data_IF_338454730285
#
_entry.id   IF_338454730285
#
_cell.length_a   1.000
_cell.length_b   1.000
_cell.length_c   1.000
_cell.angle_alpha   90.00
_cell.angle_beta   90.00
_cell.angle_gamma   90.00
#
_symmetry.space_group_name_H-M   'P 1'
#
loop_
_entity.id
_entity.type
_entity.pdbx_description
1 polymer ?
#
# COMPACT_ATOMS: atom_id res chain seq x y z
N UNK A 1 14.23 -25.58 7.15
CA UNK A 1 13.13 -24.99 6.70
C UNK A 1 12.89 -24.05 6.68
N UNK A 2 13.05 -22.84 6.74
CA UNK A 2 12.74 -21.93 7.36
C UNK A 2 11.87 -21.37 6.42
N UNK A 3 12.13 -21.03 5.31
CA UNK A 3 11.48 -20.82 3.89
C UNK A 3 9.66 -21.01 4.45
N UNK A 4 9.62 -21.93 4.74
CA UNK A 4 8.01 -22.80 4.59
C UNK A 4 7.17 -21.58 5.48
N UNK A 5 7.94 -21.13 6.37
CA UNK A 5 6.96 -20.46 7.30
C UNK A 5 6.89 -18.79 6.83
N UNK A 6 8.39 -18.66 6.49
CA UNK A 6 8.59 -16.98 5.59
C UNK A 6 7.26 -16.83 4.81
N UNK A 7 6.35 -15.87 4.80
CA UNK A 7 5.74 -15.18 3.84
C UNK A 7 6.36 -14.29 2.53
N UNK A 8 6.55 -14.07 1.50
CA UNK A 8 6.84 -13.66 0.42
C UNK A 8 6.25 -12.42 0.26
N UNK A 9 6.68 -11.32 0.81
CA UNK A 9 5.76 -10.03 0.42
C UNK A 9 7.12 -8.99 -0.45
N UNK A 10 6.03 -9.03 -1.33
CA UNK A 10 6.56 -8.57 -2.63
C UNK A 10 5.63 -6.77 -2.96
N UNK A 11 6.54 -5.89 -3.23
CA UNK A 11 6.07 -5.02 -3.66
C UNK A 11 4.84 -5.21 -4.59
N UNK A 12 3.98 -4.38 -4.52
CA UNK A 12 2.27 -4.45 -5.35
C UNK A 12 1.46 -5.04 -4.87
N UNK A 13 1.76 -5.98 -3.78
CA UNK A 13 0.88 -7.06 -2.62
C UNK A 13 0.32 -5.91 -2.49
N UNK A 14 -1.13 -6.57 -1.98
CA UNK A 14 -2.06 -5.85 -1.05
C UNK A 14 -2.36 -6.73 -0.23
N UNK A 15 -2.03 -5.89 1.19
CA UNK A 15 -2.18 -6.72 2.56
C UNK A 15 -3.16 -6.55 3.65
N UNK A 16 -3.79 -6.88 4.17
CA UNK A 16 -4.91 -6.37 5.43
C UNK A 16 -3.66 -5.95 6.40
N UNK A 17 -3.66 -4.87 7.10
CA UNK A 17 -2.43 -4.12 8.10
C UNK A 17 -3.09 -3.93 9.07
N UNK A 18 -2.58 -3.71 10.02
CA UNK A 18 -3.39 -3.00 11.20
C UNK A 18 -2.20 -1.91 11.72
N UNK A 19 -3.19 -0.69 11.44
CA UNK A 19 -2.49 0.61 11.58
C UNK A 19 -2.57 0.96 13.21
N UNK A 20 -3.27 0.60 14.13
CA UNK A 20 -3.10 1.06 15.16
C UNK A 20 -2.24 0.84 16.48
N UNK A 21 -1.57 1.13 16.98
CA UNK A 21 -2.31 2.77 16.99
C UNK A 21 -1.71 4.10 16.37
N UNK A 22 -3.05 4.42 16.18
CA UNK A 22 -2.67 5.85 14.87
C UNK A 22 -2.72 6.89 16.12
N UNK A 23 -2.39 8.22 15.48
CA UNK A 23 -2.01 9.52 16.45
C UNK A 23 -3.30 10.29 15.27
N UNK A 24 -4.07 11.53 15.88
CA UNK A 24 -4.70 12.33 14.89
C UNK A 24 -5.36 12.29 13.44
N UNK A 25 -4.69 12.29 12.53
CA UNK A 25 -5.28 12.24 11.09
C UNK A 25 -5.14 10.79 10.31
N UNK A 26 -4.23 10.16 10.91
CA UNK A 26 -3.90 9.06 10.35
C UNK A 26 -4.77 7.82 10.28
N UNK A 27 -4.58 7.49 9.00
CA UNK A 27 -5.43 6.24 8.85
C UNK A 27 -5.53 4.62 9.90
N UNK A 28 -6.85 4.75 10.34
CA UNK A 28 -6.30 3.83 11.54
C UNK A 28 -6.52 2.04 11.50
N UNK A 29 -7.29 1.75 12.26
CA UNK A 29 -7.90 0.07 12.13
C UNK A 29 -7.29 -0.71 11.36
N UNK A 30 -7.43 -2.07 10.80
CA UNK A 30 -7.10 -2.86 9.95
C UNK A 30 -7.79 -2.72 8.31
N UNK A 31 -6.99 -2.23 7.44
CA UNK A 31 -7.47 -1.64 6.52
C UNK A 31 -6.28 -2.37 5.22
N UNK A 32 -6.68 -2.38 4.17
CA UNK A 32 -5.59 -2.63 3.15
C UNK A 32 -4.68 -1.95 3.17
N UNK A 33 -3.63 -2.18 2.27
CA UNK A 33 -2.38 -1.31 2.43
C UNK A 33 -1.71 -2.15 1.44
N UNK A 34 -1.12 -1.14 0.24
CA UNK A 34 0.04 -2.00 -0.83
C UNK A 34 1.68 -1.47 -0.23
N UNK A 35 1.92 -2.70 -0.70
CA UNK A 35 3.70 -2.64 -0.57
C UNK A 35 4.23 -1.59 -1.69
N UNK A 36 5.02 -0.47 -1.55
CA UNK A 36 5.51 0.29 -2.46
C UNK A 36 7.11 -0.03 -2.30
N UNK A 37 7.57 -0.52 -1.14
CA UNK A 37 9.10 -0.96 -1.41
C UNK A 37 9.31 -1.62 -1.99
N UNK A 38 10.85 -1.51 -2.14
CA UNK A 38 11.74 -2.23 -3.61
C UNK A 38 11.98 -3.34 -2.73
N UNK A 39 11.63 -4.48 -4.02
CA UNK A 39 11.48 -5.89 -3.55
C UNK A 39 13.25 -6.30 -3.18
N UNK A 40 14.33 -5.08 -3.83
CA UNK A 40 15.65 -5.51 -3.63
C UNK A 40 16.25 -5.04 -2.39
N UNK A 41 15.47 -4.49 -1.21
CA UNK A 41 15.93 -4.37 -0.26
C UNK A 41 16.30 -5.06 1.03
N UNK A 42 16.21 -6.41 0.07
CA UNK A 42 16.90 -8.01 1.23
C UNK A 42 15.98 -8.60 2.18
N UNK A 43 16.34 -8.74 3.10
CA UNK A 43 15.82 -9.63 4.22
C UNK A 43 15.36 -8.42 5.15
N UNK A 44 15.30 -7.63 4.91
CA UNK A 44 14.48 -6.16 5.97
C UNK A 44 13.17 -6.81 6.50
N UNK A 45 12.76 -6.67 7.90
CA UNK A 45 11.44 -7.28 8.54
C UNK A 45 10.69 -5.47 8.26
N UNK A 46 10.80 -5.21 7.87
CA UNK A 46 10.06 -3.46 7.61
C UNK A 46 9.80 -3.82 6.17
N UNK A 47 8.61 -3.31 6.16
CA UNK A 47 8.41 -3.12 4.90
C UNK A 47 7.72 -1.59 4.40
N UNK A 48 8.14 -0.47 3.31
CA UNK A 48 7.23 0.72 3.15
C UNK A 48 5.64 0.42 2.37
N UNK A 49 4.56 0.71 3.15
CA UNK A 49 3.23 0.82 2.60
C UNK A 49 2.57 1.94 2.85
N UNK A 50 1.87 1.76 1.45
CA UNK A 50 0.73 2.88 1.45
C UNK A 50 -0.46 2.46 1.78
N UNK A 51 -1.07 2.97 2.40
CA UNK A 51 -2.73 2.83 2.97
C UNK A 51 -4.17 2.67 2.03
N UNK A 52 -4.54 1.92 2.12
CA UNK A 52 -5.83 2.05 0.88
C UNK A 52 -7.01 2.32 1.44
N UNK A 53 -7.92 3.05 1.19
CA UNK A 53 -9.40 3.82 1.64
C UNK A 53 -10.45 4.06 0.43
N UNK A 54 -11.52 3.66 1.06
CA UNK A 54 -12.66 4.20 -0.19
C UNK A 54 -12.54 5.32 -0.66
N UNK A 55 -12.79 5.38 -1.98
CA UNK A 55 -12.62 7.00 -2.85
C UNK A 55 -13.62 7.62 -2.46
N UNK A 56 -13.40 8.58 -2.25
CA UNK A 56 -14.45 9.48 -2.47
C UNK A 56 -13.66 10.51 -3.39
N UNK A 57 -15.21 11.02 -4.08
CA UNK A 57 -14.72 11.98 -5.21
C UNK A 57 -14.13 13.39 -4.99
N UNK A 58 -13.59 13.86 -3.97
CA UNK A 58 -13.05 14.93 -3.26
C UNK A 58 -11.58 14.44 -3.92
N UNK A 59 -11.54 13.34 -4.15
CA UNK A 59 -9.95 12.82 -4.15
C UNK A 59 -9.45 13.05 -5.59
N UNK A 60 -10.51 13.45 -6.67
CA UNK A 60 -10.29 13.88 -8.17
C UNK A 60 -9.08 14.62 -8.56
N UNK A 61 -8.96 15.66 -7.55
CA UNK A 61 -8.15 16.31 -7.47
C UNK A 61 -7.34 16.20 -6.72
N UNK A 62 -6.83 15.42 -5.99
CA UNK A 62 -5.51 15.39 -4.94
C UNK A 62 -4.89 14.61 -5.59
N UNK A 63 -3.69 15.21 -5.81
CA UNK A 63 -2.31 14.44 -7.11
C UNK A 63 -2.22 13.17 -6.41
N UNK A 64 -1.75 12.91 -4.96
CA UNK A 64 -0.97 11.86 -4.05
C UNK A 64 -2.29 10.48 -3.99
N UNK A 65 -3.35 10.39 -4.49
CA UNK A 65 -4.40 9.65 -4.12
C UNK A 65 -4.31 8.68 -5.75
N UNK A 66 -4.28 7.58 -5.77
CA UNK A 66 -4.55 7.09 -6.82
C UNK A 66 -5.76 6.02 -6.69
N UNK A 67 -6.74 6.35 -7.59
CA UNK A 67 -7.91 5.42 -7.83
C UNK A 67 -8.00 4.28 -8.08
N UNK A 68 -8.18 3.28 -7.41
CA UNK A 68 -8.18 1.61 -7.87
C UNK A 68 -9.84 1.51 -7.91
N UNK A 69 -9.99 0.35 -9.35
CA UNK A 69 -10.98 -0.40 -9.41
C UNK A 69 -10.85 -1.43 -8.75
N UNK A 70 -12.21 -2.39 -8.04
CA UNK A 70 -11.70 -3.73 -7.65
C UNK A 70 -11.84 -4.42 -8.75
N UNK A 71 -10.94 -5.27 -8.79
CA UNK A 71 -11.02 -6.54 -9.83
C UNK A 71 -10.72 -7.67 -9.94
N UNK A 72 -10.51 -9.03 -10.21
CA UNK A 72 -10.62 -10.52 -10.04
C UNK A 72 -8.93 -10.60 -9.48
N UNK A 73 -8.24 -9.57 -9.14
CA UNK A 73 -6.62 -9.76 -8.87
C UNK A 73 -6.13 -9.42 -7.64
N UNK A 74 -6.82 -7.77 -6.97
CA UNK A 74 -6.88 -7.12 -6.35
C UNK A 74 -7.11 -7.07 -5.06
N UNK A 75 -8.10 -7.69 -4.71
CA UNK A 75 -8.99 -8.19 -3.41
C UNK A 75 -10.07 -7.32 -2.78
N UNK A 76 -10.26 -5.47 -3.60
CA UNK A 76 -10.88 -4.89 -3.22
C UNK A 76 -12.41 -5.49 -3.64
N UNK A 77 -13.51 -4.62 -2.35
CA UNK A 77 -14.56 -5.11 -2.59
C UNK A 77 -15.25 -3.23 -3.11
N UNK A 78 -14.37 -2.70 -2.68
CA UNK A 78 -15.23 -1.21 -3.55
C UNK A 78 -14.27 -0.38 -3.88
N UNK A 79 -14.69 0.83 -5.30
CA UNK A 79 -13.99 1.61 -5.29
C UNK A 79 -12.76 2.50 -4.61
N UNK A 80 -11.35 2.53 -4.76
CA UNK A 80 -10.68 2.65 -3.27
C UNK A 80 -10.05 4.02 -3.87
N UNK A 81 -8.91 4.32 -3.14
CA UNK A 81 -7.54 4.98 -3.13
C UNK A 81 -6.76 4.67 -2.25
N UNK A 82 -5.64 4.95 -2.89
CA UNK A 82 -4.37 4.77 -2.34
C UNK A 82 -3.63 5.68 -1.64
N UNK A 83 -3.54 6.00 -0.63
CA UNK A 83 -3.12 6.86 -0.12
C UNK A 83 -1.80 7.19 0.02
N UNK A 84 -0.57 8.07 -0.96
CA UNK A 84 0.57 7.92 -0.88
C UNK A 84 1.44 8.86 0.15
N UNK A 85 0.03 9.57 0.63
CA UNK A 85 0.75 10.75 1.32
C UNK A 85 0.78 10.09 2.61
N UNK A 86 0.20 9.27 2.63
CA UNK A 86 0.65 8.16 4.22
C UNK A 86 1.49 7.40 4.29
N UNK A 87 2.26 6.90 3.37
CA UNK A 87 3.14 6.07 3.09
C UNK A 87 4.15 5.93 4.29
N UNK A 88 4.45 4.48 4.82
CA UNK A 88 5.60 4.66 6.44
C UNK A 88 5.78 2.92 6.05
N UNK A 89 6.79 3.04 6.78
CA UNK A 89 7.55 2.24 7.37
C UNK A 89 6.81 1.08 8.11
N UNK A 90 6.85 -0.20 8.21
CA UNK A 90 6.23 -0.43 9.35
C UNK A 90 6.76 -2.09 9.27
N UNK A 91 6.68 -2.26 10.75
CA UNK A 91 7.07 -4.12 10.66
C UNK A 91 6.26 -5.03 9.96
N UNK A 92 6.82 -5.93 9.12
CA UNK A 92 5.89 -7.07 8.63
C UNK A 92 5.50 -7.86 9.28
N UNK A 93 5.46 -7.85 10.45
CA UNK A 93 4.07 -8.60 11.79
C UNK A 93 2.62 -7.50 11.61
N UNK A 94 2.60 -6.34 11.08
CA UNK A 94 1.71 -5.56 11.02
C UNK A 94 1.04 -6.09 9.66
N UNK A 95 1.23 -6.49 8.90
CA UNK A 95 1.16 -7.54 7.47
C UNK A 95 0.28 -8.77 7.99
N UNK A 96 -1.45 -8.82 8.06
CA UNK A 96 -1.63 -9.73 8.68
C UNK A 96 -1.99 -11.01 7.63
N UNK A 97 -2.32 -10.54 6.13
CA UNK A 97 -3.32 -11.22 5.13
C UNK A 97 -2.88 -11.09 3.68
N UNK A 98 -2.23 -11.55 3.13
CA UNK A 98 -2.48 -10.99 1.18
C UNK A 98 -3.64 -11.64 0.42
N UNK A 99 -4.48 -10.09 0.45
CA UNK A 99 -5.76 -9.98 -0.34
C UNK A 99 -5.53 -9.82 -1.88
N UNK A 100 -4.58 -9.47 -2.46
CA UNK A 100 -4.42 -9.23 -3.67
C UNK A 100 -2.79 -8.72 -4.24
N UNK A 101 -3.21 -8.01 -5.71
CA UNK A 101 -1.78 -7.55 -5.66
C UNK A 101 -2.25 -6.29 -7.28
N UNK A 102 -1.91 -5.27 -7.08
CA UNK A 102 -1.79 -4.01 -8.18
C UNK A 102 -1.41 -4.47 -9.27
N UNK A 103 -1.87 -3.98 -10.47
CA UNK A 103 -1.35 -4.45 -11.68
C UNK A 103 -0.39 -3.53 -11.79
N UNK A 104 0.60 -3.61 -12.63
CA UNK A 104 2.43 -2.55 -12.82
C UNK A 104 1.82 -1.34 -13.74
N UNK A 105 0.34 -1.47 -14.09
CA UNK A 105 0.15 0.12 -14.64
C UNK A 105 -0.45 1.05 -13.36
N UNK A 106 -1.05 0.27 -12.54
CA UNK A 106 -1.45 0.66 -11.36
C UNK A 106 0.04 1.28 -10.08
N UNK A 107 0.46 0.12 -10.13
CA UNK A 107 1.63 0.37 -9.48
C UNK A 107 3.20 2.32 -9.93
N UNK A 108 2.81 2.03 -11.35
CA UNK A 108 3.28 2.89 -12.24
C UNK A 108 3.19 3.97 -11.18
N UNK A 109 1.81 4.33 -11.41
CA UNK A 109 0.66 5.57 -11.18
C UNK A 109 0.84 5.97 -9.39
N UNK A 110 1.04 4.95 -8.77
CA UNK A 110 1.87 4.87 -7.40
C UNK A 110 3.51 5.40 -7.44
N UNK A 111 4.25 5.25 -8.34
CA UNK A 111 5.50 5.57 -8.12
C UNK A 111 5.27 6.76 -8.61
N UNK A 112 4.82 7.48 -9.58
CA UNK A 112 4.40 8.82 -10.02
C UNK A 112 4.15 9.83 -8.81
N UNK A 113 3.18 9.30 -7.97
CA UNK A 113 2.38 9.93 -6.35
C UNK A 113 3.43 9.90 -5.75
N UNK A 114 4.20 9.36 -5.52
CA UNK A 114 5.35 9.06 -4.10
C UNK A 114 6.36 10.18 -4.62
N UNK A 115 6.53 9.91 -6.05
CA UNK A 115 7.68 10.88 -6.55
C UNK A 115 7.29 12.05 -6.36
N UNK A 116 6.10 12.68 -6.39
CA UNK A 116 5.35 14.09 -6.02
C UNK A 116 5.65 14.30 -4.86
N UNK A 117 5.17 13.52 -4.10
CA UNK A 117 4.66 13.53 -2.66
C UNK A 117 6.33 13.94 -1.82
N UNK A 118 7.32 12.89 -2.40
CA UNK A 118 8.50 12.56 -1.68
C UNK A 118 9.77 13.91 -2.23
N UNK A 119 9.02 14.65 -3.65
CA UNK A 119 9.83 15.65 -4.22
C UNK A 119 11.09 14.95 -5.09
N UNK A 120 11.15 13.65 -5.56
CA UNK A 120 12.06 12.92 -5.97
C UNK A 120 11.66 13.32 -7.93
N UNK A 121 13.34 13.87 -8.57
CA UNK A 121 12.89 14.38 -9.86
C UNK A 121 12.90 12.89 -10.65
N UNK A 122 12.42 12.89 -12.10
CA UNK A 122 12.41 11.82 -12.77
C UNK A 122 12.90 11.98 -13.88
#
# INVERSE_FOLDING_TARGET
>A
MISMSMKTMLRGQIWLYSADPTVGDEIGKTRPAVIVSSNEMGTLRLKVIAPITVWNDVFDSVVWMVKVEPNSNNGLSKRSAIDTFQVRSVSQQRLIKQIGSLSDETMAEVSEALGIVLNVAN
#
